data_IF_726367479159
#
_entry.id   IF_726367479159
#
_cell.length_a   1.000
_cell.length_b   1.000
_cell.length_c   1.000
_cell.angle_alpha   90.00
_cell.angle_beta   90.00
_cell.angle_gamma   90.00
#
_symmetry.space_group_name_H-M   'P 1'
#
loop_
_entity.id
_entity.type
_entity.pdbx_description
1 polymer ?
#
# COMPACT_ATOMS: atom_id res chain seq x y z
N UNK A 1 -7.47 -23.68 2.06
CA UNK A 1 -6.74 -24.79 2.31
C UNK A 1 -4.66 -24.78 1.76
N UNK A 2 -4.79 -24.82 0.36
CA UNK A 2 -3.38 -25.20 0.23
C UNK A 2 -2.42 -24.25 0.73
N UNK A 3 -2.72 -22.47 0.49
CA UNK A 3 -1.79 -21.46 1.57
C UNK A 3 -1.69 -22.15 2.84
N UNK A 4 -3.04 -22.02 3.43
CA UNK A 4 -2.62 -22.46 5.09
C UNK A 4 -1.61 -23.61 5.17
N UNK A 5 -1.82 -25.09 4.13
CA UNK A 5 -0.80 -25.89 4.55
C UNK A 5 0.38 -25.23 4.65
N UNK A 6 1.04 -24.63 3.19
CA UNK A 6 2.28 -24.47 3.27
C UNK A 6 2.64 -23.39 4.42
N UNK A 7 1.93 -22.68 4.76
CA UNK A 7 2.16 -21.94 6.14
C UNK A 7 2.57 -22.89 7.26
N UNK A 8 1.92 -23.50 7.62
CA UNK A 8 1.66 -24.74 8.43
C UNK A 8 2.99 -25.59 8.81
N UNK A 9 3.39 -25.94 7.33
CA UNK A 9 4.51 -27.20 7.36
C UNK A 9 5.65 -26.41 7.44
N UNK A 10 5.80 -25.18 7.21
CA UNK A 10 6.93 -23.92 7.16
C UNK A 10 7.18 -23.82 8.42
N UNK A 11 6.13 -24.25 9.60
CA UNK A 11 6.08 -23.71 11.12
C UNK A 11 5.77 -21.97 11.13
N UNK A 12 5.40 -21.67 10.46
CA UNK A 12 5.05 -19.98 10.42
C UNK A 12 3.66 -19.60 10.74
N UNK A 13 2.86 -19.17 11.79
CA UNK A 13 2.12 -18.78 12.21
C UNK A 13 1.56 -17.69 11.23
N UNK A 14 0.43 -17.98 10.65
CA UNK A 14 -0.40 -17.37 9.50
C UNK A 14 -2.31 -16.92 9.69
N UNK A 15 -2.44 -16.06 10.24
CA UNK A 15 -4.12 -15.94 9.13
C UNK A 15 -3.97 -15.81 8.00
N UNK A 16 -4.82 -16.45 7.51
CA UNK A 16 -4.94 -16.51 6.00
C UNK A 16 -6.76 -16.56 5.82
N UNK A 17 -6.81 -15.94 4.88
CA UNK A 17 -8.53 -15.83 4.47
C UNK A 17 -8.82 -15.39 2.71
N UNK A 18 -10.10 -15.94 2.54
CA UNK A 18 -10.26 -15.22 1.11
C UNK A 18 -10.59 -13.20 0.86
N UNK A 19 -10.94 -13.44 2.65
CA UNK A 19 -11.03 -12.04 2.47
C UNK A 19 -11.13 -10.77 3.76
N UNK A 20 -10.45 -10.06 4.48
CA UNK A 20 -10.69 -9.57 5.59
C UNK A 20 -11.52 -7.94 5.36
N UNK A 21 -12.23 -7.96 6.41
CA UNK A 21 -13.11 -6.96 6.82
C UNK A 21 -12.96 -5.62 7.41
N UNK A 22 -11.63 -6.00 8.30
CA UNK A 22 -11.40 -5.25 9.22
C UNK A 22 -9.75 -4.28 8.41
N UNK A 23 -9.49 -4.10 7.61
CA UNK A 23 -8.02 -4.65 6.57
C UNK A 23 -7.49 -2.91 7.24
N UNK A 24 -8.12 -1.90 7.03
CA UNK A 24 -7.19 -0.80 8.16
C UNK A 24 -7.15 -1.12 9.45
N UNK A 25 -7.60 -1.54 10.31
CA UNK A 25 -7.19 -2.01 11.81
C UNK A 25 -5.72 -3.05 11.51
N UNK A 26 -6.23 -3.95 10.34
CA UNK A 26 -4.69 -5.07 9.91
C UNK A 26 -3.66 -4.25 9.47
N UNK A 27 -3.54 -3.32 8.57
CA UNK A 27 -2.34 -2.57 7.49
C UNK A 27 -2.32 -1.77 9.25
N UNK A 28 -2.96 -0.93 10.58
CA UNK A 28 -2.55 -0.60 11.25
C UNK A 28 -1.73 -1.02 12.31
N UNK A 29 -1.75 -2.47 12.30
CA UNK A 29 -1.09 -3.14 13.47
C UNK A 29 -0.24 -3.65 12.51
N UNK A 30 0.17 -3.82 11.29
CA UNK A 30 1.12 -4.07 10.67
C UNK A 30 2.94 -3.49 10.66
N UNK A 31 4.06 -3.29 10.85
CA UNK A 31 5.13 -3.53 10.80
C UNK A 31 5.41 -3.29 9.91
N UNK A 32 5.07 -4.15 8.61
CA UNK A 32 5.20 -4.03 7.12
C UNK A 32 3.91 -4.12 6.25
N UNK A 33 3.86 -3.40 5.37
CA UNK A 33 2.89 -4.41 4.50
C UNK A 33 3.76 -4.64 2.85
N UNK A 34 3.05 -6.08 2.62
CA UNK A 34 3.47 -6.70 1.29
C UNK A 34 2.00 -6.81 0.69
N UNK A 35 2.42 -6.22 -0.52
CA UNK A 35 0.78 -6.17 -1.40
C UNK A 35 0.68 -5.81 -2.88
N UNK A 36 -0.03 -5.91 -3.55
CA UNK A 36 -0.33 -5.00 -4.64
C UNK A 36 -0.20 -3.95 -4.37
N UNK A 37 -0.79 -2.92 -5.99
CA UNK A 37 -0.94 -1.49 -5.51
C UNK A 37 -2.03 -1.21 -6.59
N UNK A 38 -3.05 -2.00 -6.07
CA UNK A 38 -4.14 -0.95 -6.20
C UNK A 38 -4.37 0.41 -5.79
N UNK A 39 -5.89 1.03 -6.31
CA UNK A 39 -5.60 2.14 -6.08
C UNK A 39 -6.20 2.49 -4.63
N UNK A 40 -7.57 1.55 -4.27
CA UNK A 40 -7.76 1.65 -2.46
C UNK A 40 -6.61 1.39 -1.76
N UNK A 41 -5.30 -0.06 -1.90
CA UNK A 41 -4.80 -0.66 -0.99
C UNK A 41 -3.57 0.33 -1.20
N UNK A 42 -2.98 1.17 -1.85
CA UNK A 42 -2.34 2.56 -1.80
C UNK A 42 -2.84 3.84 -0.74
N UNK A 43 -3.41 3.71 -1.21
CA UNK A 43 -4.68 5.18 -0.43
C UNK A 43 -4.81 4.75 0.90
N UNK A 44 -4.89 3.02 1.44
CA UNK A 44 -5.14 3.16 2.65
C UNK A 44 -3.75 3.41 3.64
N UNK A 45 -2.45 2.63 2.46
CA UNK A 45 -1.23 2.20 3.36
C UNK A 45 -0.91 3.69 3.27
N UNK A 46 -1.06 5.04 2.35
CA UNK A 46 -0.48 6.25 2.56
C UNK A 46 -1.04 6.70 3.86
N UNK A 47 -2.62 6.79 3.73
CA UNK A 47 -2.87 7.60 5.09
C UNK A 47 -2.86 7.09 6.14
N UNK A 48 -2.47 5.41 6.70
CA UNK A 48 -2.51 5.02 7.54
C UNK A 48 -0.87 4.92 8.16
N UNK A 49 0.23 5.53 7.10
CA UNK A 49 1.47 5.71 7.18
C UNK A 49 2.17 4.25 7.34
N UNK A 50 2.35 3.14 6.55
CA UNK A 50 3.33 2.19 7.15
C UNK A 50 3.92 1.65 5.79
N UNK A 51 5.08 1.21 6.17
CA UNK A 51 6.55 0.96 4.75
C UNK A 51 5.70 -0.01 4.26
N UNK A 52 5.54 -0.09 2.89
CA UNK A 52 5.54 -1.14 2.00
C UNK A 52 5.95 -1.37 0.87
N UNK A 53 5.90 -2.93 0.41
CA UNK A 53 7.03 -3.45 -0.51
C UNK A 53 5.91 -3.70 -1.37
N UNK A 54 5.66 -2.96 -2.86
CA UNK A 54 4.51 -2.87 -3.27
C UNK A 54 5.12 -3.58 -4.82
N UNK A 55 3.95 -5.01 -5.40
CA UNK A 55 4.29 -5.52 -6.49
C UNK A 55 3.29 -5.33 -7.14
N UNK A 56 3.19 -4.53 -8.50
CA UNK A 56 2.43 -3.75 -9.46
C UNK A 56 1.92 -5.11 -9.73
N UNK A 57 0.74 -5.37 -10.03
CA UNK A 57 -0.14 -6.20 -11.23
C UNK A 57 0.27 -6.16 -12.39
N UNK A 58 1.09 -6.70 -13.52
CA UNK A 58 1.69 -6.17 -14.62
C UNK A 58 0.59 -6.72 -15.68
N UNK A 59 -0.78 -7.13 -15.31
CA UNK A 59 -1.32 -7.06 -16.31
C UNK A 59 -2.44 -6.57 -16.16
N UNK A 60 -2.53 -5.21 -15.55
CA UNK A 60 -2.99 -4.05 -15.43
C UNK A 60 -3.46 -3.09 -16.59
N UNK A 61 -5.22 -3.56 -17.13
CA UNK A 61 -5.03 -2.53 -18.59
C UNK A 61 -4.62 -1.13 -19.04
N UNK A 62 -4.45 -0.21 -17.45
CA UNK A 62 -3.85 0.61 -17.85
C UNK A 62 -2.55 1.18 -16.86
N UNK A 63 -1.67 0.24 -16.87
CA UNK A 63 -0.47 0.05 -15.85
C UNK A 63 -0.96 1.42 -14.68
N UNK A 64 -2.27 1.14 -14.15
CA UNK A 64 -2.70 2.20 -13.32
C UNK A 64 -1.62 1.63 -11.93
N UNK A 65 -1.69 0.10 -11.45
CA UNK A 65 -0.48 -0.81 -10.36
C UNK A 65 0.82 0.35 -10.39
N UNK A 66 1.55 0.11 -11.65
CA UNK A 66 2.27 1.28 -11.39
C UNK A 66 2.48 2.47 -10.96
N UNK A 67 1.74 3.32 -12.01
CA UNK A 67 1.41 4.68 -11.32
C UNK A 67 1.27 4.91 -9.93
N UNK A 68 0.28 4.10 -9.53
CA UNK A 68 -0.39 3.84 -7.89
C UNK A 68 0.78 3.71 -7.00
N UNK A 69 2.06 3.01 -7.12
CA UNK A 69 3.20 2.50 -6.32
C UNK A 69 4.09 3.74 -6.40
N UNK A 70 3.95 4.37 -7.53
CA UNK A 70 5.38 5.02 -8.12
C UNK A 70 5.13 6.30 -7.14
N UNK A 71 3.58 6.87 -6.50
CA UNK A 71 3.57 8.12 -5.90
C UNK A 71 4.35 7.94 -4.62
N UNK A 72 3.81 6.62 -3.97
CA UNK A 72 4.73 6.87 -2.69
C UNK A 72 6.08 6.04 -2.34
N UNK A 73 6.67 5.53 -3.64
CA UNK A 73 7.54 5.07 -3.71
C UNK A 73 8.82 6.79 -4.15
N UNK A 74 8.23 7.59 -4.96
CA UNK A 74 9.03 8.99 -5.00
C UNK A 74 9.07 9.52 -3.81
N UNK A 75 8.10 9.09 -2.84
CA UNK A 75 8.32 10.13 -1.23
C UNK A 75 9.19 9.48 -0.16
N UNK A 76 9.30 8.26 -0.77
CA UNK A 76 10.53 7.14 0.06
C UNK A 76 9.76 6.30 0.77
N UNK A 77 7.87 6.17 0.32
CA UNK A 77 7.47 5.52 1.57
C UNK A 77 6.81 3.89 1.09
N UNK A 78 7.65 3.55 -0.02
CA UNK A 78 7.86 2.44 -0.16
C UNK A 78 8.77 1.76 -1.07
N UNK A 79 8.99 0.31 -1.21
CA UNK A 79 10.27 -0.65 -2.55
C UNK A 79 8.95 -0.99 -3.20
N UNK A 80 8.99 -0.04 -4.83
CA UNK A 80 8.09 -1.26 -5.57
C UNK A 80 9.39 -2.21 -6.53
N UNK A 81 8.83 -3.48 -6.53
CA UNK A 81 9.07 -4.21 -7.34
C UNK A 81 8.46 -5.05 -8.38
N UNK A 82 8.94 -4.96 -9.46
CA UNK A 82 8.14 -5.78 -10.61
C UNK A 82 8.06 -7.11 -10.55
N UNK A 83 7.19 -7.84 -10.68
CA UNK A 83 6.55 -9.16 -10.44
C UNK A 83 7.88 -10.13 -11.18
N UNK A 84 8.21 -9.99 -12.28
CA UNK A 84 9.19 -10.42 -12.91
C UNK A 84 10.70 -10.92 -12.21
N UNK A 85 10.81 -9.83 -11.74
CA UNK A 85 12.17 -9.64 -10.65
C UNK A 85 11.86 -9.78 -9.35
N UNK A 86 10.65 -10.26 -8.69
CA UNK A 86 10.33 -11.10 -7.37
C UNK A 86 10.89 -12.50 -7.27
N UNK A 87 11.48 -12.60 -6.24
CA UNK A 87 12.01 -13.71 -5.67
C UNK A 87 11.95 -14.29 -4.10
N UNK A 88 12.16 -15.64 -4.01
CA UNK A 88 11.85 -15.46 -2.16
C UNK A 88 13.28 -15.06 -1.96
N UNK A 89 14.27 -15.00 -2.29
CA UNK A 89 15.52 -14.54 -1.96
C UNK A 89 15.71 -13.14 -2.06
N UNK A 90 15.04 -12.30 -3.01
CA UNK A 90 14.57 -11.08 -2.89
C UNK A 90 13.70 -10.54 -2.04
N UNK A 91 12.65 -10.91 -1.50
CA UNK A 91 11.55 -10.93 -0.77
C UNK A 91 12.00 -10.92 0.41
N UNK A 92 13.25 -12.00 0.82
CA UNK A 92 13.66 -12.27 2.12
C UNK A 92 15.03 -11.10 2.86
N UNK A 93 15.47 -10.16 1.64
CA UNK A 93 16.57 -9.63 1.84
C UNK A 93 15.68 -8.31 2.20
N UNK A 94 14.61 -8.51 1.30
CA UNK A 94 13.79 -6.94 1.45
C UNK A 94 13.04 -6.41 2.78
N UNK A 95 12.33 -7.42 3.04
CA UNK A 95 11.86 -7.74 4.58
C UNK A 95 13.11 -7.83 5.94
N UNK A 96 14.26 -8.40 5.70
CA UNK A 96 15.31 -8.43 6.74
C UNK A 96 15.98 -7.25 6.42
N UNK A 97 16.06 -6.39 5.47
CA UNK A 97 16.68 -5.03 5.65
C UNK A 97 15.72 -3.38 6.21
N UNK A 98 14.37 -4.13 6.54
CA UNK A 98 13.19 -3.48 6.84
C UNK A 98 13.25 -3.75 8.52
N UNK A 99 13.68 -4.89 8.94
CA UNK A 99 13.19 -5.82 10.11
C UNK A 99 14.12 -5.24 11.13
N UNK A 100 15.16 -4.95 10.38
CA UNK A 100 16.77 -4.92 10.72
C UNK A 100 17.31 -3.56 11.44
N UNK A 101 16.66 -2.83 10.41
CA UNK A 101 16.68 -0.93 10.27
C UNK A 101 15.46 -0.23 10.77
N UNK A 102 15.50 0.11 11.98
CA UNK A 102 13.98 0.54 13.12
C UNK A 102 14.07 1.84 12.43
N UNK A 103 15.28 2.83 12.07
CA UNK A 103 15.29 3.97 11.57
C UNK A 103 14.90 4.22 10.30
N UNK A 104 15.21 3.34 8.74
CA UNK A 104 14.49 3.29 7.34
C UNK A 104 13.10 2.76 7.88
N UNK A 105 12.81 1.93 8.79
CA UNK A 105 11.50 1.28 8.51
C UNK A 105 10.42 2.66 8.97
N UNK A 106 10.79 3.35 10.11
CA UNK A 106 10.00 4.64 10.54
C UNK A 106 10.12 5.65 9.45
N UNK A 107 11.14 5.77 8.55
CA UNK A 107 11.55 7.11 7.67
C UNK A 107 10.27 6.66 6.94
N UNK A 108 10.73 5.54 6.17
CA UNK A 108 9.57 4.65 5.38
C UNK A 108 7.85 5.36 5.47
N UNK A 109 7.63 4.90 7.18
CA UNK A 109 6.34 4.95 7.38
C UNK A 109 5.75 6.68 7.43
N UNK A 110 6.70 7.35 7.34
CA UNK A 110 6.54 9.08 7.48
C UNK A 110 6.74 9.23 6.45
N UNK A 111 7.24 9.00 5.72
CA UNK A 111 7.45 9.45 4.00
C UNK A 111 6.12 8.91 3.10
N UNK A 112 5.40 7.60 3.89
CA UNK A 112 4.31 7.13 3.04
C UNK A 112 3.23 7.98 3.66
N UNK A 113 3.18 8.53 4.75
CA UNK A 113 2.16 9.31 5.41
C UNK A 113 1.93 10.30 5.15
N UNK A 114 3.09 10.91 4.46
CA UNK A 114 3.16 12.18 3.96
C UNK A 114 2.62 12.39 2.35
N UNK A 115 1.90 11.05 1.93
CA UNK A 115 1.44 11.13 0.51
C UNK A 115 -0.58 11.00 1.01
N UNK A 116 -0.49 10.56 2.34
CA UNK A 116 -2.21 10.26 2.36
C UNK A 116 -3.23 11.70 1.68
N UNK A 117 -4.40 11.28 1.68
CA UNK A 117 -5.03 12.14 1.58
C UNK A 117 -6.35 11.64 2.19
N UNK A 118 -6.30 11.85 3.53
CA UNK A 118 -7.40 11.49 4.49
C UNK A 118 -8.99 11.95 4.30
N UNK A 119 -8.60 12.65 4.10
CA UNK A 119 -10.17 14.05 3.33
C UNK A 119 -10.24 13.81 1.68
N UNK A 120 -9.81 12.86 1.61
CA UNK A 120 -10.35 12.93 0.07
C UNK A 120 -11.67 12.82 -0.90
N UNK A 121 -12.75 12.19 0.19
CA UNK A 121 -13.96 12.11 -0.33
C UNK A 121 -15.01 13.67 -0.03
N UNK A 122 -13.79 14.24 0.94
CA UNK A 122 -14.80 15.53 1.48
C UNK A 122 -14.12 16.53 0.35
N UNK A 123 -13.07 16.31 -0.18
CA UNK A 123 -12.15 17.15 -1.63
C UNK A 123 -13.18 17.14 -2.74
N UNK A 124 -13.50 15.72 -2.84
CA UNK A 124 -14.21 15.77 -3.94
C UNK A 124 -15.47 16.21 -4.06
N UNK A 125 -16.46 15.92 -2.56
CA UNK A 125 -17.64 16.21 -2.75
C UNK A 125 -17.96 18.08 -3.02
N UNK A 126 -16.79 18.70 -2.32
CA UNK A 126 -16.36 20.32 -2.21
C UNK A 126 -16.21 20.66 -3.95
N UNK A 127 -15.48 19.96 -4.36
CA UNK A 127 -15.44 20.21 -5.74
C UNK A 127 -16.50 20.31 -6.54
N UNK A 128 -17.28 18.85 -6.54
CA UNK A 128 -18.39 19.11 -7.35
C UNK A 128 -19.38 19.99 -6.88
N UNK A 129 -19.80 20.48 -5.51
CA UNK A 129 -20.84 20.99 -5.23
C UNK A 129 -20.38 22.76 -5.73
N UNK A 130 -19.04 22.93 -6.38
CA UNK A 130 -17.90 24.05 -6.21
C UNK A 130 -19.03 24.70 -8.31
N UNK A 131 -18.70 23.35 -8.72
CA UNK A 131 -19.11 23.77 -9.82
C UNK A 131 -20.71 23.90 -10.17
N UNK A 132 -21.74 23.12 -9.39
CA UNK A 132 -23.32 23.59 -9.07
C UNK A 132 -23.77 24.98 -8.46
N UNK A 133 -22.61 26.11 -8.18
CA UNK A 133 -23.15 27.06 -7.88
C UNK A 133 -23.35 28.02 -9.27
N UNK A 134 -24.36 28.59 -9.41
CA UNK A 134 -24.41 29.49 -10.26
C UNK A 134 -23.41 30.64 -10.77
N UNK A 135 -22.70 30.47 -11.21
CA UNK A 135 -21.83 32.15 -11.78
C UNK A 135 -22.68 33.52 -11.38
N UNK A 136 -22.44 34.15 -10.20
CA UNK A 136 -23.01 35.06 -9.61
C UNK A 136 -22.67 36.02 -10.88
N UNK A 137 -22.95 36.57 -12.18
CA UNK A 137 -23.10 37.54 -13.26
C UNK A 137 -23.08 38.68 -12.32
N UNK A 138 -21.88 38.76 -12.48
CA UNK A 138 -21.74 40.65 -12.01
C UNK A 138 -22.15 41.61 -13.42
#
# INVERSE_FOLDING_TARGET
ERVRAFYAAAGVEADVSPFFTDMAKRIGRAHLVVSRSGASTVSEIAVIGRPAILVPYPYALDHDQAANAARIEAAGGAIVVKQAELSPTRLAGLIEGLATDAARAAGMAAAARATGIPDAARLLADLVESMSRPTSAA
#
